data_IF_874357482344
#
_entry.id   IF_874357482344
#
_cell.length_a   1.000
_cell.length_b   1.000
_cell.length_c   1.000
_cell.angle_alpha   90.00
_cell.angle_beta   90.00
_cell.angle_gamma   90.00
#
_symmetry.space_group_name_H-M   'P 1'
#
loop_
_entity.id
_entity.type
_entity.pdbx_description
1 polymer ?
#
# COMPACT_ATOMS: atom_id res chain seq x y z
N UNK A 1 11.34 -4.93 -16.39
CA UNK A 1 10.18 -5.03 -15.29
C UNK A 1 9.48 -3.65 -15.14
N UNK A 2 8.66 -3.75 -13.96
CA UNK A 2 7.48 -2.49 -14.20
C UNK A 2 7.06 -2.56 -12.90
N UNK A 3 7.89 -1.21 -12.02
CA UNK A 3 7.43 -1.08 -10.28
C UNK A 3 6.46 -0.11 -9.95
N UNK A 4 5.05 -0.23 -9.04
CA UNK A 4 4.17 0.24 -8.58
C UNK A 4 4.48 0.11 -7.42
N UNK A 5 3.68 0.92 -6.72
CA UNK A 5 3.22 1.38 -5.08
C UNK A 5 1.92 1.81 -4.80
N UNK A 6 1.38 1.02 -3.99
CA UNK A 6 0.27 1.39 -3.28
C UNK A 6 0.54 2.43 -2.04
N UNK A 7 0.57 3.47 -2.04
CA UNK A 7 0.79 4.47 -0.57
C UNK A 7 0.32 4.92 -0.01
N UNK A 8 -0.09 4.73 1.19
CA UNK A 8 -1.24 5.64 2.51
C UNK A 8 -0.36 6.28 3.65
N UNK A 9 -0.96 7.46 3.48
CA UNK A 9 0.13 8.70 3.93
C UNK A 9 -0.86 9.07 5.38
N UNK A 10 -0.12 8.72 6.65
CA UNK A 10 -1.05 8.82 8.25
C UNK A 10 -1.16 10.08 8.18
N UNK A 11 -2.72 10.98 8.60
CA UNK A 11 -2.79 11.95 9.05
C UNK A 11 -3.51 12.46 7.68
N UNK A 12 -3.84 13.82 8.23
CA UNK A 12 -5.00 14.15 7.14
C UNK A 12 -5.43 16.20 6.96
N UNK A 13 -5.41 16.82 6.21
CA UNK A 13 -4.85 18.21 6.27
C UNK A 13 -3.61 18.57 5.84
N UNK A 14 -3.20 19.82 6.47
CA UNK A 14 -1.72 19.91 5.90
C UNK A 14 -0.41 18.93 6.42
N UNK A 15 -0.37 18.64 7.67
CA UNK A 15 0.76 17.56 7.92
C UNK A 15 0.62 16.10 6.81
N UNK A 16 -0.96 15.42 6.54
CA UNK A 16 -0.76 14.52 5.78
C UNK A 16 0.02 15.02 4.38
N UNK A 17 -1.17 16.07 3.59
CA UNK A 17 -0.15 16.40 2.39
C UNK A 17 1.29 16.88 2.48
N UNK A 18 2.11 17.21 3.37
CA UNK A 18 3.49 17.52 3.25
C UNK A 18 4.40 16.03 3.61
N UNK A 19 3.67 15.07 4.05
CA UNK A 19 3.95 13.37 4.54
C UNK A 19 3.89 12.91 2.97
N UNK A 20 2.81 12.95 2.45
CA UNK A 20 2.57 12.58 0.93
C UNK A 20 3.40 13.32 -0.28
N UNK A 21 3.87 14.52 0.37
CA UNK A 21 4.88 15.39 -0.78
C UNK A 21 6.37 14.63 -0.60
N UNK A 22 6.79 14.47 0.55
CA UNK A 22 8.11 14.14 1.10
C UNK A 22 8.02 12.76 0.62
N UNK A 23 7.38 11.92 0.58
CA UNK A 23 7.10 10.10 -0.06
C UNK A 23 6.99 10.09 -1.13
N UNK A 24 6.61 11.02 -2.54
CA UNK A 24 6.40 11.12 -3.41
C UNK A 24 8.08 11.58 -3.58
N UNK A 25 8.62 13.06 -3.49
CA UNK A 25 9.98 12.86 -3.33
C UNK A 25 11.30 12.31 -3.47
N UNK A 26 10.74 11.24 -2.38
CA UNK A 26 11.87 10.42 -1.97
C UNK A 26 11.88 9.52 -2.47
N UNK A 27 10.69 9.01 -2.68
CA UNK A 27 10.38 7.35 -3.53
C UNK A 27 11.28 8.10 -5.27
N UNK A 28 10.97 8.85 -5.80
CA UNK A 28 11.41 9.68 -7.16
C UNK A 28 12.86 9.71 -6.98
N UNK A 29 13.58 9.89 -5.70
CA UNK A 29 15.28 9.96 -5.75
C UNK A 29 15.07 8.51 -5.83
N UNK A 30 14.82 7.87 -4.82
CA UNK A 30 15.64 6.43 -4.21
C UNK A 30 15.46 5.58 -5.20
N UNK A 31 14.18 5.24 -6.06
CA UNK A 31 14.08 4.36 -7.20
C UNK A 31 14.82 4.59 -8.51
N UNK A 32 15.64 5.78 -8.76
CA UNK A 32 16.47 5.84 -9.37
C UNK A 32 17.82 5.19 -9.49
N UNK A 33 17.59 4.93 -8.01
CA UNK A 33 19.01 4.36 -7.08
C UNK A 33 19.01 2.63 -7.68
N UNK A 34 17.79 2.76 -6.75
CA UNK A 34 17.58 1.01 -6.32
C UNK A 34 16.15 0.41 -7.30
N UNK A 35 16.40 -0.54 -7.31
CA UNK A 35 15.72 -1.61 -8.46
C UNK A 35 14.90 -2.82 -7.14
N UNK A 36 15.53 -3.10 -5.79
CA UNK A 36 14.91 -4.16 -4.87
C UNK A 36 14.18 -3.50 -4.49
N UNK A 37 13.03 -4.24 -4.30
CA UNK A 37 11.85 -3.49 -3.58
C UNK A 37 12.13 -3.30 -2.08
N UNK A 38 12.86 -4.02 -1.26
CA UNK A 38 13.48 -4.06 0.35
C UNK A 38 14.17 -2.85 0.52
N UNK A 39 15.29 -2.75 -0.31
CA UNK A 39 16.02 -1.63 -0.76
C UNK A 39 15.85 -0.05 -0.76
N UNK A 40 14.86 -0.33 -1.65
CA UNK A 40 13.72 1.05 -1.84
C UNK A 40 13.32 1.52 -0.27
N UNK A 41 12.44 0.56 0.21
CA UNK A 41 11.62 0.92 1.45
C UNK A 41 12.76 1.10 2.51
N UNK A 42 13.85 0.65 2.54
CA UNK A 42 14.75 1.08 3.74
C UNK A 42 15.42 1.88 3.10
N UNK A 43 15.95 2.63 2.28
CA UNK A 43 16.55 4.01 1.94
C UNK A 43 15.09 5.32 2.01
N UNK A 44 13.76 4.78 1.32
CA UNK A 44 12.80 5.79 1.71
C UNK A 44 12.39 5.85 3.27
N UNK A 45 12.69 5.03 3.99
CA UNK A 45 12.72 5.10 5.79
C UNK A 45 13.65 5.92 5.90
N UNK A 46 14.88 5.58 5.60
CA UNK A 46 15.92 6.44 5.99
C UNK A 46 15.68 8.10 5.47
N UNK A 47 15.35 8.10 4.06
CA UNK A 47 14.98 9.93 3.31
C UNK A 47 14.12 10.67 4.22
N UNK A 48 13.29 9.82 4.38
CA UNK A 48 11.94 10.24 4.88
C UNK A 48 12.09 10.84 6.44
N UNK A 49 12.72 9.82 7.26
CA UNK A 49 13.40 10.33 8.85
C UNK A 49 14.27 11.46 8.66
N UNK A 50 15.31 11.58 7.95
CA UNK A 50 16.23 12.39 7.63
C UNK A 50 15.80 13.90 7.31
N UNK A 51 14.19 14.20 6.26
CA UNK A 51 13.67 15.19 5.87
C UNK A 51 12.53 15.54 6.82
N UNK A 52 12.12 14.45 8.08
CA UNK A 52 11.14 14.90 9.04
C UNK A 52 11.76 15.08 10.51
N UNK A 53 12.96 14.85 10.43
CA UNK A 53 13.75 15.07 11.65
C UNK A 53 15.21 15.69 11.56
N UNK A 54 15.46 17.03 11.16
CA UNK A 54 17.01 17.48 10.49
C UNK A 54 17.90 17.69 11.36
N UNK A 55 17.30 17.70 13.27
CA UNK A 55 18.07 18.02 14.18
C UNK A 55 18.44 17.05 15.06
N UNK A 56 17.71 15.69 14.71
CA UNK A 56 17.54 14.44 15.29
C UNK A 56 16.14 14.11 15.89
N UNK A 57 15.82 12.91 16.60
CA UNK A 57 14.76 12.43 17.25
C UNK A 57 14.30 13.24 18.82
N UNK A 58 13.57 14.63 19.08
CA UNK A 58 12.99 14.72 20.29
C UNK A 58 12.32 15.80 20.76
N UNK A 59 11.82 16.53 19.73
CA UNK A 59 11.00 17.58 19.41
C UNK A 59 9.56 17.15 18.24
N UNK A 60 8.68 17.92 19.00
CA UNK A 60 7.49 18.19 17.32
C UNK A 60 8.27 18.63 16.52
N UNK A 61 8.23 18.36 15.08
CA UNK A 61 8.78 18.97 13.83
C UNK A 61 7.95 20.04 13.93
N UNK A 62 8.68 21.39 13.23
CA UNK A 62 8.29 22.58 12.67
C UNK A 62 7.07 22.71 11.89
N UNK A 63 6.73 21.15 10.82
CA UNK A 63 5.38 21.16 10.46
C UNK A 63 4.66 20.23 10.82
N UNK A 64 4.72 20.32 12.48
CA UNK A 64 3.44 19.19 13.02
C UNK A 64 3.06 17.98 12.66
N UNK A 65 4.10 17.42 12.13
CA UNK A 65 4.21 15.96 11.85
C UNK A 65 5.04 15.23 13.31
N UNK A 66 3.80 14.59 14.29
CA UNK A 66 4.34 13.47 15.17
C UNK A 66 5.51 12.63 14.82
N UNK A 67 5.95 11.67 15.97
CA UNK A 67 6.64 10.79 15.57
C UNK A 67 6.34 9.70 15.44
N UNK A 68 4.47 9.45 15.44
CA UNK A 68 3.53 8.38 15.09
C UNK A 68 3.18 8.65 13.88
N UNK A 69 3.53 9.39 12.73
CA UNK A 69 3.42 9.93 11.43
C UNK A 69 4.17 9.12 10.75
N UNK A 70 3.30 8.33 9.42
CA UNK A 70 4.43 7.94 8.83
C UNK A 70 4.27 7.72 7.44
N UNK A 71 4.13 6.56 6.24
CA UNK A 71 3.57 5.82 5.45
C UNK A 71 3.26 4.63 5.29
N UNK A 72 2.33 3.58 5.26
CA UNK A 72 1.77 2.70 4.62
C UNK A 72 2.13 2.56 3.37
N UNK A 73 2.81 1.55 2.87
CA UNK A 73 2.99 1.10 1.76
C UNK A 73 3.26 -0.34 1.15
N UNK A 74 2.66 -0.68 0.22
CA UNK A 74 2.75 -2.05 -0.92
C UNK A 74 3.70 -1.68 -2.28
N UNK A 75 5.34 -1.93 -2.15
CA UNK A 75 6.04 -1.92 -3.10
C UNK A 75 6.02 -2.93 -3.86
N UNK A 76 5.72 -2.94 -5.46
CA UNK A 76 5.88 -4.44 -6.15
C UNK A 76 6.63 -3.93 -7.08
N UNK A 77 7.34 -5.11 -7.92
CA UNK A 77 7.84 -4.97 -9.03
C UNK A 77 7.65 -6.37 -9.93
N UNK A 78 7.26 -6.32 -11.09
CA UNK A 78 7.22 -7.06 -11.78
C UNK A 78 7.72 -7.46 -13.24
N UNK A 79 8.68 -8.47 -13.24
CA UNK A 79 9.46 -8.70 -14.69
C UNK A 79 8.47 -9.61 -15.42
N UNK A 80 8.02 -9.07 -16.24
CA UNK A 80 7.27 -10.00 -17.38
C UNK A 80 7.91 -10.54 -18.34
N UNK A 81 8.84 -10.62 -18.51
CA UNK A 81 10.53 -11.68 -18.78
C UNK A 81 10.95 -12.80 -18.56
N UNK A 82 11.08 -12.70 -16.83
CA UNK A 82 11.23 -13.53 -16.16
C UNK A 82 10.00 -14.14 -15.18
N UNK A 83 9.07 -13.55 -15.82
CA UNK A 83 7.40 -14.18 -14.73
C UNK A 83 7.80 -14.23 -13.21
N UNK A 84 8.22 -13.02 -12.51
CA UNK A 84 8.46 -13.01 -11.58
C UNK A 84 8.21 -11.53 -10.97
N UNK A 85 7.47 -11.93 -9.40
CA UNK A 85 6.89 -10.98 -8.43
C UNK A 85 7.82 -10.55 -7.73
N UNK A 86 8.71 -9.56 -7.23
CA UNK A 86 9.41 -9.19 -6.55
C UNK A 86 8.42 -7.95 -5.31
N UNK A 87 8.43 -8.10 -4.37
CA UNK A 87 7.18 -7.81 -3.24
C UNK A 87 8.12 -6.84 -1.83
N UNK A 88 7.64 -5.70 -1.29
CA UNK A 88 8.40 -5.40 0.13
C UNK A 88 7.05 -4.77 0.83
N UNK A 89 6.94 -4.47 1.69
CA UNK A 89 5.74 -3.48 2.19
C UNK A 89 5.91 -3.30 3.36
N UNK A 90 5.62 -2.08 3.95
CA UNK A 90 5.00 -1.07 4.97
C UNK A 90 3.61 -1.34 5.44
N UNK A 91 3.64 -2.46 6.67
CA UNK A 91 1.99 -2.41 6.64
C UNK A 91 0.84 -2.78 5.97
N UNK A 92 1.49 -2.76 4.78
CA UNK A 92 0.48 -2.77 3.68
C UNK A 92 0.33 -4.28 2.72
N UNK A 93 -0.51 -5.25 3.02
CA UNK A 93 -0.60 -6.40 2.54
C UNK A 93 -0.26 -6.22 0.46
N UNK A 94 0.26 -7.17 0.27
CA UNK A 94 0.13 -7.48 -1.25
C UNK A 94 -1.34 -8.66 -1.19
N UNK A 95 -1.95 -8.55 -2.70
CA UNK A 95 -2.34 -9.64 -3.05
C UNK A 95 -2.50 -10.60 -4.26
N UNK A 96 -2.41 -12.25 -4.03
CA UNK A 96 -1.86 -12.67 -5.48
C UNK A 96 -3.36 -13.78 -5.49
N UNK A 97 -3.96 -13.54 -6.74
CA UNK A 97 -4.94 -14.25 -7.27
C UNK A 97 -4.54 -14.98 -8.13
N UNK A 98 -4.59 -16.52 -8.19
CA UNK A 98 -4.24 -17.50 -8.68
C UNK A 98 -5.07 -18.35 -8.90
N UNK A 99 -5.91 -18.94 -9.87
CA UNK A 99 -7.06 -20.29 -10.37
C UNK A 99 -7.71 -19.89 -9.05
N UNK A 100 -8.64 -18.75 -8.78
CA UNK A 100 -9.62 -18.58 -7.84
C UNK A 100 -9.03 -18.68 -5.99
N UNK A 101 -7.76 -19.07 -5.95
CA UNK A 101 -7.10 -18.97 -4.63
C UNK A 101 -6.44 -17.90 -4.65
N UNK A 102 -6.96 -17.20 -3.45
CA UNK A 102 -6.16 -15.95 -2.88
C UNK A 102 -4.86 -16.44 -2.40
N UNK A 103 -3.80 -15.59 -2.41
CA UNK A 103 -2.72 -15.87 -1.85
C UNK A 103 -2.17 -14.31 -0.74
N UNK A 104 -2.09 -13.93 0.36
CA UNK A 104 -1.64 -12.95 1.04
C UNK A 104 -0.18 -12.76 1.13
N UNK A 105 0.79 -11.93 0.51
CA UNK A 105 2.13 -11.94 1.06
C UNK A 105 2.16 -10.71 2.02
N UNK A 106 2.56 -10.84 3.35
CA UNK A 106 2.52 -10.11 4.47
C UNK A 106 3.42 -9.03 4.55
N UNK A 107 2.81 -8.17 4.60
CA UNK A 107 3.88 -6.76 5.22
C UNK A 107 5.07 -6.89 6.49
N UNK A 108 6.07 -6.05 6.69
CA UNK A 108 6.43 -5.97 7.54
C UNK A 108 5.67 -4.90 8.60
N UNK A 109 5.65 -5.25 9.74
CA UNK A 109 4.91 -4.47 10.37
C UNK A 109 5.53 -3.12 11.16
N UNK A 110 5.99 -2.10 10.30
CA UNK A 110 6.75 -0.98 10.43
C UNK A 110 6.29 -0.30 9.47
N UNK A 111 6.12 1.11 9.71
CA UNK A 111 5.49 2.01 8.39
C UNK A 111 6.66 2.52 8.42
N UNK A 112 6.85 3.72 6.76
CA UNK A 112 7.91 4.53 6.67
C UNK A 112 8.06 5.64 7.47
N UNK A 113 8.89 5.92 7.61
CA UNK A 113 9.50 7.66 8.79
C UNK A 113 8.65 7.40 10.05
N UNK A 114 8.17 6.22 10.60
CA UNK A 114 8.06 5.88 12.10
C UNK A 114 9.26 5.37 12.47
N UNK A 115 9.88 6.46 13.63
CA UNK A 115 11.17 6.30 14.52
C UNK A 115 10.85 5.16 15.29
N UNK A 116 11.60 3.75 15.23
CA UNK A 116 11.49 2.58 16.28
C UNK A 116 12.94 2.66 16.47
N UNK A 117 13.53 2.91 17.76
CA UNK A 117 14.89 2.43 18.14
C UNK A 117 15.49 0.93 17.62
N UNK A 118 16.24 0.63 17.01
CA UNK A 118 16.53 -0.56 16.79
C UNK A 118 16.20 -1.20 14.76
N UNK A 119 16.64 -0.25 13.77
CA UNK A 119 16.39 -0.71 12.03
C UNK A 119 16.33 -1.42 12.22
N UNK A 120 15.37 -2.56 11.86
CA UNK A 120 14.83 -3.37 11.10
C UNK A 120 14.70 -3.20 9.92
N UNK A 121 15.52 -3.80 8.71
CA UNK A 121 14.94 -3.83 7.46
C UNK A 121 13.86 -4.48 6.93
N UNK A 122 13.24 -3.51 5.86
CA UNK A 122 12.40 -4.74 5.38
C UNK A 122 12.67 -5.44 4.23
N UNK A 123 11.55 -6.68 5.00
CA UNK A 123 12.08 -7.81 3.86
C UNK A 123 11.32 -7.76 2.56
N UNK A 124 11.91 -8.75 1.51
CA UNK A 124 11.45 -8.92 0.44
C UNK A 124 10.74 -10.17 0.00
N UNK A 125 9.94 -10.45 -0.90
CA UNK A 125 9.43 -12.00 -1.06
C UNK A 125 9.32 -11.44 -2.27
N UNK A 126 9.87 -12.93 -3.32
CA UNK A 126 9.97 -13.28 -4.41
C UNK A 126 8.81 -14.54 -4.66
N UNK A 127 8.28 -14.09 -5.66
CA UNK A 127 7.20 -15.57 -6.33
C UNK A 127 7.51 -15.61 -8.03
N UNK A 128 7.02 -16.10 -8.41
CA UNK A 128 7.14 -17.00 -9.69
C UNK A 128 5.79 -16.39 -10.01
N UNK A 129 5.56 -15.73 -11.33
CA UNK A 129 4.34 -15.67 -12.24
C UNK A 129 3.92 -16.69 -13.22
N UNK A 130 2.37 -16.78 -13.48
CA UNK A 130 2.27 -16.95 -14.59
C UNK A 130 1.13 -16.62 -14.95
N UNK A 131 0.91 -17.36 -16.54
CA UNK A 131 -0.17 -16.10 -17.11
C UNK A 131 -1.48 -16.06 -16.32
N UNK A 132 -2.38 -15.54 -16.34
CA UNK A 132 -3.88 -15.09 -15.65
C UNK A 132 -3.44 -14.81 -14.13
N UNK A 133 -2.70 -14.89 -13.54
CA UNK A 133 -2.17 -13.89 -12.17
C UNK A 133 -2.65 -12.96 -12.26
N UNK A 134 -3.57 -12.17 -11.39
CA UNK A 134 -3.79 -11.05 -11.22
C UNK A 134 -3.85 -10.35 -9.56
N UNK A 135 -2.93 -9.45 -9.31
CA UNK A 135 -1.81 -8.99 -8.40
C UNK A 135 -2.38 -7.50 -7.93
N UNK A 136 -2.80 -7.55 -6.77
CA UNK A 136 -3.91 -6.47 -6.06
C UNK A 136 -2.89 -5.58 -4.89
N UNK A 137 -2.49 -4.45 -4.74
CA UNK A 137 -2.05 -3.72 -3.64
C UNK A 137 -3.20 -2.32 -3.65
N UNK A 138 -3.77 -2.60 -2.27
CA UNK A 138 -4.61 -1.76 -1.59
C UNK A 138 -4.88 -0.81 -0.68
N UNK A 139 -4.93 0.53 -0.27
CA UNK A 139 -4.64 1.12 1.09
C UNK A 139 -5.96 -0.31 1.49
N UNK A 140 -5.95 0.48 3.19
CA UNK A 140 -6.91 0.07 4.19
C UNK A 140 -8.35 0.35 4.15
N UNK A 141 -8.09 1.76 3.34
CA UNK A 141 -9.26 2.95 3.39
C UNK A 141 -10.67 2.02 2.46
N UNK A 142 -10.35 1.02 1.87
CA UNK A 142 -11.55 0.03 1.39
C UNK A 142 -12.01 -0.53 2.39
N UNK A 143 -11.66 -1.48 3.03
CA UNK A 143 -11.44 -2.18 3.90
C UNK A 143 -12.20 -1.65 5.22
N UNK A 144 -12.03 -0.45 5.77
CA UNK A 144 -12.17 -0.18 7.06
C UNK A 144 -13.62 1.15 6.55
N UNK A 145 -14.08 0.98 5.52
CA UNK A 145 -15.17 2.25 5.17
C UNK A 145 -16.50 1.38 5.74
N UNK A 146 -17.03 2.27 6.67
CA UNK A 146 -18.53 1.83 7.50
C UNK A 146 -19.43 1.77 6.28
N UNK A 147 -20.63 1.28 6.82
CA UNK A 147 -21.46 1.16 5.56
C UNK A 147 -22.31 -0.19 5.71
N UNK A 148 -23.51 -0.69 5.07
CA UNK A 148 -24.31 -1.85 5.07
C UNK A 148 -25.38 -1.85 6.06
N UNK A 149 -26.34 -2.49 6.28
CA UNK A 149 -27.17 -2.65 6.71
C UNK A 149 -27.25 -2.09 8.29
N UNK A 150 -26.01 -2.39 8.90
CA UNK A 150 -25.62 -2.52 10.55
C UNK A 150 -24.33 -1.62 10.63
N UNK A 151 -24.43 -0.82 9.66
CA UNK A 151 -23.16 0.13 9.90
C UNK A 151 -22.05 -0.44 10.39
N UNK A 152 -21.60 -1.78 9.94
CA UNK A 152 -19.90 -1.98 10.38
C UNK A 152 -18.84 -1.71 9.29
N UNK A 153 -17.62 -1.55 9.75
CA UNK A 153 -16.60 -2.12 8.50
C UNK A 153 -17.09 -3.08 7.06
N UNK A 154 -16.49 -2.52 6.15
CA UNK A 154 -16.32 -3.93 4.85
C UNK A 154 -15.45 -4.85 5.24
N UNK A 155 -14.63 -4.87 6.16
CA UNK A 155 -13.25 -5.70 6.39
C UNK A 155 -12.68 -6.06 5.70
N UNK A 156 -11.86 -6.72 5.55
CA UNK A 156 -10.27 -7.34 5.06
C UNK A 156 -10.89 -9.01 4.22
N UNK A 157 -11.90 -9.36 5.44
CA UNK A 157 -12.48 -10.69 4.74
C UNK A 157 -12.78 -10.68 3.65
N UNK A 158 -14.12 -9.37 4.07
CA UNK A 158 -15.03 -9.25 2.73
C UNK A 158 -13.98 -8.62 1.18
N UNK A 159 -13.08 -7.70 1.74
CA UNK A 159 -12.13 -7.26 0.55
C UNK A 159 -11.70 -8.52 -0.14
N UNK A 160 -11.00 -9.42 0.30
CA UNK A 160 -10.31 -10.43 0.02
C UNK A 160 -11.27 -11.31 -1.11
N UNK A 161 -12.63 -11.65 -0.89
CA UNK A 161 -13.40 -12.47 -1.05
C UNK A 161 -13.81 -11.65 -2.50
N UNK A 162 -13.76 -10.50 -2.07
CA UNK A 162 -13.91 -9.79 -3.81
C UNK A 162 -13.04 -9.73 -4.63
N UNK A 163 -11.84 -9.53 -4.05
CA UNK A 163 -10.76 -9.51 -4.79
C UNK A 163 -10.61 -10.91 -5.81
N UNK A 164 -11.27 -12.41 -5.29
CA UNK A 164 -11.00 -13.52 -5.91
C UNK A 164 -12.14 -13.32 -6.96
N UNK A 165 -13.57 -12.89 -6.46
CA UNK A 165 -14.66 -12.98 -7.48
C UNK A 165 -14.61 -11.88 -8.46
N UNK A 166 -13.85 -10.96 -8.86
CA UNK A 166 -13.51 -9.94 -9.74
C UNK A 166 -12.38 -10.63 -10.02
N UNK A 167 -11.95 -10.81 -9.74
CA UNK A 167 -10.32 -11.51 -10.54
C UNK A 167 -9.97 -12.31 -11.78
N UNK A 168 -11.47 -12.76 -11.84
CA UNK A 168 -11.52 -13.52 -13.57
C UNK A 168 -11.72 -12.32 -14.59
N UNK A 169 -12.33 -11.10 -14.66
CA UNK A 169 -13.14 -10.26 -15.00
C UNK A 169 -11.76 -9.61 -15.83
N UNK A 170 -12.57 -9.02 -16.95
CA UNK A 170 -11.53 -8.01 -17.91
C UNK A 170 -11.23 -6.55 -16.76
N UNK A 171 -10.02 -6.04 -16.88
CA UNK A 171 -9.96 -5.03 -16.35
C UNK A 171 -10.78 -3.96 -16.19
N UNK A 172 -11.47 -3.14 -16.83
CA UNK A 172 -12.62 -2.43 -16.62
C UNK A 172 -14.16 -3.01 -16.10
N UNK A 173 -14.16 -3.96 -15.79
CA UNK A 173 -14.85 -4.72 -15.49
C UNK A 173 -14.49 -5.51 -13.87
N UNK A 174 -13.47 -5.41 -13.37
CA UNK A 174 -12.87 -5.43 -12.31
C UNK A 174 -12.90 -4.23 -11.27
N UNK A 175 -12.80 -3.06 -12.17
CA UNK A 175 -12.65 -1.34 -11.15
C UNK A 175 -13.80 -0.88 -11.83
N UNK A 176 -15.48 -1.59 -12.25
CA UNK A 176 -16.36 -1.24 -12.02
C UNK A 176 -17.19 -1.85 -10.98
N UNK A 177 -16.93 -3.62 -11.24
CA UNK A 177 -17.06 -4.28 -9.54
C UNK A 177 -16.45 -3.51 -8.20
N UNK A 178 -15.34 -2.94 -8.24
CA UNK A 178 -14.92 -2.52 -6.87
C UNK A 178 -15.60 -1.59 -6.38
N UNK A 179 -15.65 -0.18 -7.69
CA UNK A 179 -17.05 0.93 -7.37
C UNK A 179 -18.21 0.52 -6.81
N UNK A 180 -18.82 -0.38 -7.73
CA UNK A 180 -20.23 -0.79 -7.17
C UNK A 180 -20.30 -1.06 -5.90
N UNK A 181 -19.15 -2.28 -5.42
CA UNK A 181 -19.18 -2.78 -4.15
C UNK A 181 -18.79 -2.00 -3.15
N UNK A 182 -18.19 -0.79 -3.47
CA UNK A 182 -18.07 -0.05 -2.76
C UNK A 182 -19.01 0.82 -2.32
N UNK A 183 -19.65 1.47 -3.29
CA UNK A 183 -20.72 2.42 -2.98
C UNK A 183 -22.19 2.14 -2.34
N UNK A 184 -22.22 0.74 -2.79
CA UNK A 184 -23.09 -0.43 -2.52
C UNK A 184 -23.22 -0.76 -0.59
N UNK A 185 -22.02 -0.91 -0.38
CA UNK A 185 -21.84 -0.96 0.82
C UNK A 185 -21.56 0.26 1.85
N UNK A 186 -21.16 1.16 1.13
CA UNK A 186 -21.20 2.97 1.83
C UNK A 186 -22.73 2.93 2.07
N UNK A 187 -23.25 3.45 1.09
CA UNK A 187 -24.55 3.88 1.21
C UNK A 187 -24.56 5.32 1.30
N UNK A 188 -25.06 6.04 2.37
CA UNK A 188 -25.11 7.20 2.79
C UNK A 188 -24.10 7.93 3.34
N UNK A 189 -23.25 6.56 3.95
CA UNK A 189 -22.26 7.00 4.82
C UNK A 189 -20.70 8.05 4.41
N UNK A 190 -20.52 8.52 5.29
CA UNK A 190 -19.09 9.64 4.58
C UNK A 190 -18.15 8.66 4.51
N UNK A 191 -17.33 8.62 3.77
CA UNK A 191 -15.89 8.35 3.29
C UNK A 191 -15.29 8.43 3.99
N UNK A 192 -14.55 7.03 4.58
CA UNK A 192 -13.69 7.54 6.30
C UNK A 192 -12.06 7.74 6.19
N UNK A 193 -11.71 6.91 4.57
CA UNK A 193 -10.37 7.20 4.60
C UNK A 193 -10.10 7.44 2.77
N UNK A 194 -8.77 7.48 2.58
CA UNK A 194 -8.34 7.39 0.86
C UNK A 194 -8.52 6.05 0.34
N UNK A 195 -9.28 5.77 -0.45
CA UNK A 195 -9.51 4.53 -1.20
C UNK A 195 -8.61 4.26 -2.64
N UNK A 196 -7.55 3.76 -2.24
CA UNK A 196 -7.01 3.08 -3.91
C UNK A 196 -6.64 2.06 -3.94
N UNK A 197 -7.06 1.16 -4.91
CA UNK A 197 -7.21 -0.29 -5.39
C UNK A 197 -5.86 -0.78 -6.66
N UNK A 198 -4.71 -0.95 -7.06
CA UNK A 198 -4.45 -1.60 -8.09
C UNK A 198 -4.51 -2.84 -8.45
N UNK A 199 -4.87 -2.93 -9.37
CA UNK A 199 -4.87 -4.45 -10.11
C UNK A 199 -4.08 -5.00 -11.24
N UNK A 200 -3.14 -5.68 -11.60
CA UNK A 200 -2.27 -5.69 -12.42
C UNK A 200 -2.57 -7.02 -12.89
N UNK A 201 -2.99 -7.34 -14.00
CA UNK A 201 -3.06 -8.51 -14.58
C UNK A 201 -1.54 -9.39 -15.58
N UNK A 202 -1.43 -10.45 -15.50
CA UNK A 202 -0.44 -10.78 -16.11
C UNK A 202 -0.21 -11.89 -16.64
#
# INVERSE_FOLDING_TARGET
ACMFAAVDCTGHGVPGAFMSLIGHHALEHVTKVYTQPDKVLDQLNRASCELLHPDGFGEESTLGVTMQDGMDLALVCVDRERMELQYSGANCPLYLVRKGLLQELKPDKMAIASFEPGVKSYSMQTLSLVHGDVIFAATDGFADQFGGVNGKKFMRKRFRELLVQIAPLPAQEMEQALMTSFDEWRGEEEQVDDVLVIGVRV
#
